data_IF_167243436460
#
_entry.id   IF_167243436460
#
_cell.length_a   1.000
_cell.length_b   1.000
_cell.length_c   1.000
_cell.angle_alpha   90.00
_cell.angle_beta   90.00
_cell.angle_gamma   90.00
#
_symmetry.space_group_name_H-M   'P 1'
#
loop_
_entity.id
_entity.type
_entity.pdbx_description
1 polymer ?
#
# COMPACT_ATOMS: atom_id res chain seq x y z
N UNK A 1 -29.23 22.52 37.37
CA UNK A 1 -29.40 21.80 36.29
C UNK A 1 -29.33 22.50 35.46
N UNK A 2 -27.67 22.46 34.42
CA UNK A 2 -27.80 22.81 33.07
C UNK A 2 -27.37 21.74 32.03
N UNK A 3 -28.09 21.37 31.35
CA UNK A 3 -28.01 20.48 30.14
C UNK A 3 -26.83 20.63 29.23
N UNK A 4 -25.58 19.84 29.10
CA UNK A 4 -24.88 20.46 28.49
C UNK A 4 -24.50 18.80 27.42
N UNK A 5 -25.46 19.38 25.94
CA UNK A 5 -25.18 18.23 25.21
C UNK A 5 -24.09 18.48 24.62
N UNK A 6 -23.10 17.60 24.59
CA UNK A 6 -21.99 17.07 23.52
C UNK A 6 -22.49 17.16 21.97
N UNK A 7 -21.65 18.09 21.05
CA UNK A 7 -21.96 18.05 19.77
C UNK A 7 -20.74 17.22 19.30
N UNK A 8 -21.01 16.44 18.70
CA UNK A 8 -20.24 15.68 17.68
C UNK A 8 -20.18 15.61 16.14
N UNK A 9 -19.21 17.11 16.28
CA UNK A 9 -18.85 17.45 14.89
C UNK A 9 -18.28 16.46 14.30
N UNK A 10 -19.10 15.74 13.41
CA UNK A 10 -18.76 14.98 12.15
C UNK A 10 -17.92 15.95 10.72
N UNK A 11 -17.19 15.64 10.71
CA UNK A 11 -16.22 17.23 9.78
C UNK A 11 -15.10 15.65 9.00
N UNK A 12 -15.19 15.02 7.84
CA UNK A 12 -15.05 14.61 6.78
C UNK A 12 -15.14 13.28 6.36
N UNK A 13 -16.31 13.03 5.33
CA UNK A 13 -16.57 12.10 4.43
C UNK A 13 -15.15 12.12 3.27
N UNK A 14 -14.16 11.14 3.48
CA UNK A 14 -13.55 10.46 2.05
C UNK A 14 -13.58 9.05 2.43
N UNK A 15 -14.67 8.54 1.05
CA UNK A 15 -14.90 7.21 0.98
C UNK A 15 -13.92 6.21 0.96
N UNK A 16 -14.34 5.49 2.16
CA UNK A 16 -13.85 3.84 1.90
C UNK A 16 -12.76 3.71 0.82
N UNK A 17 -11.61 3.24 0.54
CA UNK A 17 -10.85 2.03 -0.38
C UNK A 17 -9.83 1.61 0.60
N UNK A 18 -10.34 0.40 1.58
CA UNK A 18 -9.84 -0.57 2.17
C UNK A 18 -10.63 -0.53 3.54
N UNK A 19 -10.76 -2.14 3.13
CA UNK A 19 -11.40 -2.59 4.83
C UNK A 19 -11.49 -1.83 5.67
N UNK A 20 -11.95 -1.63 6.96
CA UNK A 20 -11.96 -1.43 8.24
C UNK A 20 -11.51 -2.83 9.12
N UNK A 21 -9.89 -3.03 9.06
CA UNK A 21 -9.53 -4.50 9.49
C UNK A 21 -9.08 -3.54 10.59
N UNK A 22 -9.47 -3.68 12.35
CA UNK A 22 -8.96 -3.24 13.45
C UNK A 22 -7.73 -3.55 14.00
N UNK A 23 -7.00 -2.34 13.70
CA UNK A 23 -5.99 -2.24 14.91
C UNK A 23 -5.93 -0.74 15.19
N UNK A 24 -5.82 0.14 16.59
CA UNK A 24 -5.71 1.25 16.02
C UNK A 24 -4.56 1.67 16.30
N UNK A 25 -3.64 1.75 14.77
CA UNK A 25 -2.56 2.92 14.50
C UNK A 25 -3.32 3.79 14.08
N UNK A 26 -3.40 4.85 14.29
CA UNK A 26 -3.71 6.44 13.96
C UNK A 26 -2.10 7.16 13.41
N UNK A 27 -2.43 6.65 12.14
CA UNK A 27 -1.92 7.29 11.44
C UNK A 27 -1.70 8.82 10.83
N UNK A 28 -1.23 9.54 11.51
CA UNK A 28 -1.86 11.33 11.11
C UNK A 28 -1.38 11.94 9.98
N UNK A 29 -1.58 11.13 8.74
CA UNK A 29 -1.13 11.35 7.53
C UNK A 29 -1.83 12.74 6.72
N UNK A 30 -1.22 13.63 6.04
CA UNK A 30 -2.17 14.65 5.60
C UNK A 30 -2.66 14.32 4.00
N UNK A 31 -3.81 14.85 3.47
CA UNK A 31 -4.54 14.37 2.12
C UNK A 31 -3.44 14.18 0.83
N UNK A 32 -2.39 14.94 1.08
CA UNK A 32 -1.21 14.17 0.30
C UNK A 32 -0.24 12.84 -0.01
N UNK A 33 -0.20 12.69 1.52
CA UNK A 33 0.52 11.62 1.67
C UNK A 33 -0.66 10.60 1.26
N UNK A 34 -1.47 10.49 1.94
CA UNK A 34 -3.00 9.46 1.71
C UNK A 34 -2.80 9.19 0.07
N UNK A 35 -2.99 10.14 -0.64
CA UNK A 35 -3.22 9.89 -1.56
C UNK A 35 -1.64 8.90 -2.89
N UNK A 36 -0.76 9.49 -2.10
CA UNK A 36 0.49 9.02 -2.89
C UNK A 36 0.71 7.93 -2.31
N UNK A 37 0.32 7.33 -1.11
CA UNK A 37 0.03 6.22 -0.61
C UNK A 37 -0.63 5.26 -1.18
N UNK A 38 -2.11 5.82 -1.34
CA UNK A 38 -3.03 4.83 -2.25
C UNK A 38 -3.08 4.53 -3.71
N UNK A 39 -2.42 5.74 -3.86
CA UNK A 39 -2.05 5.93 -5.58
C UNK A 39 -0.64 4.72 -5.55
N UNK A 40 0.09 4.58 -4.92
CA UNK A 40 0.89 3.69 -5.02
C UNK A 40 0.53 2.18 -4.47
N UNK A 41 0.07 2.26 -3.53
CA UNK A 41 -0.66 1.26 -3.03
C UNK A 41 -1.48 0.00 -4.09
N UNK A 42 -2.62 0.80 -5.02
CA UNK A 42 -3.49 0.48 -5.71
C UNK A 42 -2.31 -0.03 -7.19
N UNK A 43 -1.54 0.69 -7.24
CA UNK A 43 -0.76 0.40 -8.56
C UNK A 43 -0.16 -1.12 -8.49
N UNK A 44 0.75 -1.45 -6.75
CA UNK A 44 1.40 -2.47 -6.55
C UNK A 44 0.14 -3.74 -6.24
N UNK A 45 -0.89 -3.21 -5.85
CA UNK A 45 -2.36 -4.44 -5.95
C UNK A 45 -2.09 -4.97 -7.18
N UNK A 46 -2.98 -4.19 -8.27
CA UNK A 46 -3.17 -4.33 -9.96
C UNK A 46 -2.08 -5.27 -10.46
N UNK A 47 -0.82 -4.82 -10.17
CA UNK A 47 0.14 -5.72 -10.79
C UNK A 47 0.27 -7.04 -9.81
N UNK A 48 0.28 -7.20 -8.71
CA UNK A 48 -0.07 -8.36 -8.27
C UNK A 48 -0.94 -9.14 -8.72
N UNK A 49 -2.45 -8.37 -8.47
CA UNK A 49 -3.49 -9.33 -9.44
C UNK A 49 -2.94 -9.72 -10.53
N UNK A 50 -2.92 -8.90 -11.31
CA UNK A 50 -2.42 -9.07 -13.23
C UNK A 50 -1.49 -10.36 -13.19
N UNK A 51 -0.53 -10.09 -12.20
CA UNK A 51 0.40 -11.48 -12.35
C UNK A 51 -0.22 -12.94 -11.72
N UNK A 52 -0.78 -12.53 -10.74
CA UNK A 52 -1.29 -13.75 -9.77
C UNK A 52 -2.47 -14.80 -10.60
N UNK A 53 -2.81 -13.63 -11.98
CA UNK A 53 -3.82 -14.41 -12.95
C UNK A 53 -3.16 -15.56 -13.59
N UNK A 54 -1.81 -14.94 -14.21
CA UNK A 54 -0.63 -16.05 -15.00
C UNK A 54 -0.08 -16.84 -14.63
N UNK A 55 0.39 -16.66 -13.09
CA UNK A 55 1.35 -17.36 -12.53
C UNK A 55 0.83 -18.09 -11.29
N UNK A 56 0.60 -19.14 -11.18
CA UNK A 56 0.15 -19.98 -9.93
C UNK A 56 1.15 -19.52 -8.61
N UNK A 57 0.24 -19.93 -7.24
CA UNK A 57 0.61 -19.28 -6.19
C UNK A 57 0.70 -19.97 -5.09
N UNK A 58 0.32 -21.40 -5.41
CA UNK A 58 0.12 -22.29 -4.57
C UNK A 58 0.96 -22.38 -3.48
N UNK A 59 2.44 -22.68 -3.86
CA UNK A 59 3.56 -22.89 -3.14
C UNK A 59 4.43 -21.59 -2.79
N UNK A 60 5.37 -21.40 -2.26
CA UNK A 60 6.50 -20.22 -2.13
C UNK A 60 6.78 -20.27 -3.00
N UNK A 61 7.58 -21.01 -3.38
CA UNK A 61 8.24 -21.25 -4.95
C UNK A 61 7.32 -20.59 -5.66
N UNK A 62 6.67 -20.45 -6.26
CA UNK A 62 5.22 -20.08 -6.97
C UNK A 62 5.01 -18.62 -7.04
N UNK A 63 4.58 -18.73 -5.73
CA UNK A 63 4.61 -16.99 -5.12
C UNK A 63 5.90 -16.39 -5.16
N UNK A 64 7.12 -16.51 -5.15
CA UNK A 64 8.30 -15.87 -5.39
C UNK A 64 8.77 -15.91 -6.59
N UNK A 65 7.94 -16.68 -7.91
CA UNK A 65 8.10 -16.41 -9.11
C UNK A 65 6.95 -14.86 -9.59
N UNK A 66 5.97 -14.77 -8.80
CA UNK A 66 4.68 -13.87 -8.71
C UNK A 66 5.63 -12.26 -8.66
N UNK A 67 6.58 -12.85 -7.23
CA UNK A 67 7.17 -11.15 -7.01
C UNK A 67 8.31 -10.89 -7.52
N UNK A 68 9.24 -11.73 -8.17
CA UNK A 68 10.43 -11.66 -9.14
C UNK A 68 9.71 -11.07 -10.10
N UNK A 69 8.60 -11.53 -10.96
CA UNK A 69 7.87 -10.40 -12.05
C UNK A 69 7.13 -9.47 -11.57
N UNK A 70 6.67 -9.31 -10.64
CA UNK A 70 6.34 -7.98 -9.99
C UNK A 70 7.75 -6.78 -9.79
N UNK A 71 8.34 -7.49 -9.47
CA UNK A 71 10.29 -6.81 -9.22
C UNK A 71 10.62 -6.16 -10.48
N UNK A 72 10.66 -6.73 -11.32
CA UNK A 72 10.78 -6.55 -13.04
C UNK A 72 10.12 -5.99 -13.54
N UNK A 73 8.87 -5.55 -12.99
CA UNK A 73 7.63 -4.84 -13.95
C UNK A 73 7.81 -3.41 -12.96
N UNK A 74 7.95 -3.11 -12.07
CA UNK A 74 8.53 -2.06 -11.18
C UNK A 74 9.62 -1.10 -12.18
N UNK A 75 10.48 -2.14 -11.95
CA UNK A 75 12.27 -1.46 -12.62
C UNK A 75 12.08 -1.34 -14.41
N UNK A 76 10.92 -1.90 -14.99
CA UNK A 76 10.66 -1.38 -15.91
C UNK A 76 9.37 0.20 -15.84
N UNK A 77 9.35 0.36 -15.53
CA UNK A 77 8.33 1.07 -15.12
C UNK A 77 8.90 2.89 -14.46
N UNK A 78 9.57 3.49 -14.84
CA UNK A 78 9.98 4.68 -14.00
C UNK A 78 8.77 5.65 -13.21
N UNK A 79 7.59 5.59 -13.66
CA UNK A 79 6.67 6.03 -13.07
C UNK A 79 6.05 5.46 -11.74
N UNK A 80 6.04 4.19 -11.95
CA UNK A 80 5.23 3.57 -11.32
C UNK A 80 6.41 3.15 -9.68
N UNK A 81 7.84 3.14 -10.13
CA UNK A 81 8.68 3.21 -9.59
C UNK A 81 8.69 4.78 -8.61
N UNK A 82 9.31 5.71 -9.31
CA UNK A 82 8.48 7.48 -8.36
C UNK A 82 8.04 7.29 -7.42
N UNK A 83 6.24 6.76 -8.00
CA UNK A 83 5.31 6.92 -7.31
C UNK A 83 5.72 5.72 -5.40
N UNK A 84 6.10 4.60 -6.20
CA UNK A 84 6.41 4.14 -5.03
C UNK A 84 7.47 4.34 -3.81
N UNK A 85 8.26 5.23 -4.74
CA UNK A 85 9.16 6.29 -3.78
C UNK A 85 8.79 6.75 -2.86
N UNK A 86 8.37 7.72 -3.39
CA UNK A 86 7.37 9.08 -2.69
C UNK A 86 6.83 8.62 -1.39
N UNK A 87 5.50 7.17 -1.57
CA UNK A 87 4.88 6.18 -0.73
C UNK A 87 5.88 6.17 0.13
N UNK A 88 6.62 5.68 0.36
CA UNK A 88 7.77 5.15 1.18
C UNK A 88 8.52 6.21 2.00
N UNK A 89 8.74 7.55 1.20
CA UNK A 89 9.21 8.54 1.83
C UNK A 89 8.05 9.30 2.44
N UNK A 90 7.12 9.13 2.37
CA UNK A 90 6.12 9.98 2.83
C UNK A 90 5.51 9.72 4.13
N UNK A 91 5.51 8.28 4.03
CA UNK A 91 4.79 7.20 4.45
C UNK A 91 5.35 6.14 5.26
N UNK A 92 6.22 5.89 4.99
CA UNK A 92 7.30 4.51 5.28
C UNK A 92 6.92 3.71 4.75
N UNK A 93 7.56 2.39 4.46
CA UNK A 93 7.35 0.72 4.00
C UNK A 93 6.24 0.57 5.15
N UNK A 94 6.39 0.54 5.94
CA UNK A 94 4.86 -0.64 6.71
C UNK A 94 3.65 0.26 6.57
N UNK A 95 3.23 1.50 6.14
CA UNK A 95 2.48 2.09 5.81
C UNK A 95 1.72 1.34 4.30
N UNK A 96 2.28 1.56 2.97
CA UNK A 96 2.69 0.81 2.00
C UNK A 96 2.14 -0.54 2.11
N UNK A 97 2.96 -1.52 3.00
CA UNK A 97 2.21 -2.76 2.93
C UNK A 97 1.33 -3.29 3.41
N UNK A 98 0.69 -2.12 4.57
CA UNK A 98 -0.41 -2.30 4.97
C UNK A 98 -1.83 -1.65 3.95
N UNK A 99 -1.29 -1.12 3.73
CA UNK A 99 -2.31 -0.53 2.31
C UNK A 99 -2.52 -1.54 1.14
N UNK A 100 -1.50 -1.97 1.07
CA UNK A 100 -1.37 -3.35 -0.25
C UNK A 100 -2.45 -4.47 0.15
N UNK A 101 -1.93 -4.89 1.07
CA UNK A 101 -3.35 -5.69 1.57
C UNK A 101 -3.18 -7.36 0.73
N UNK A 102 -1.71 -7.29 0.89
CA UNK A 102 -1.28 -8.53 -0.22
C UNK A 102 -0.38 -9.49 0.08
N UNK A 103 -0.39 -10.87 0.07
CA UNK A 103 0.65 -11.63 0.77
C UNK A 103 2.01 -12.01 0.29
N UNK A 104 1.83 -11.62 -1.13
CA UNK A 104 2.84 -11.61 -2.49
C UNK A 104 3.93 -10.16 -2.08
N UNK A 105 3.34 -8.80 -1.60
CA UNK A 105 4.28 -8.01 -1.18
C UNK A 105 5.39 -7.94 -0.22
N UNK A 106 4.91 -9.34 0.93
CA UNK A 106 5.71 -9.25 1.76
C UNK A 106 7.03 -10.32 1.38
N UNK A 107 7.24 -10.76 0.02
CA UNK A 107 8.26 -11.70 -0.51
C UNK A 107 9.10 -10.59 -1.55
N UNK A 108 8.40 -9.38 -1.86
CA UNK A 108 9.01 -8.56 -2.50
C UNK A 108 9.46 -7.17 -1.79
N UNK A 109 9.43 -7.15 -0.36
CA UNK A 109 9.22 -5.64 0.38
C UNK A 109 10.87 -5.57 0.59
N UNK A 110 11.92 -6.04 0.51
CA UNK A 110 13.59 -5.75 0.66
C UNK A 110 13.73 -5.47 -0.84
N UNK A 111 13.00 -5.71 -2.04
CA UNK A 111 13.71 -5.11 -2.80
C UNK A 111 12.78 -3.38 -2.67
N UNK A 112 11.67 -3.43 -2.16
CA UNK A 112 11.00 -2.47 -2.47
C UNK A 112 11.95 -1.05 -1.47
N UNK A 113 12.59 -1.83 -0.67
CA UNK A 113 13.24 -0.86 0.88
C UNK A 113 14.52 -0.50 -0.45
N UNK A 114 15.00 -1.63 -1.03
CA UNK A 114 16.02 -1.04 -1.85
C UNK A 114 15.69 0.10 -2.78
N UNK A 115 14.64 0.10 -3.23
CA UNK A 115 14.54 1.39 -4.17
C UNK A 115 14.81 2.72 -3.19
N UNK A 116 14.97 3.02 -2.06
CA UNK A 116 15.17 3.84 -1.30
C UNK A 116 16.58 4.49 -1.72
N UNK A 117 17.68 3.78 -1.85
CA UNK A 117 19.25 3.42 -1.69
C UNK A 117 19.83 2.88 -2.84
N UNK A 118 19.67 3.91 -4.20
CA UNK A 118 20.33 3.68 -5.34
C UNK A 118 21.41 3.48 -5.42
#
# INVERSE_FOLDING_TARGET
MPDNTINFTNQGNASIYGKQVGIDKQYNYNSEQQKTLAEAAQEIQDLLEQLAKKYPTNTLSQKGIVATKAVEAIEKNPNMKERIVSAIQSSGITALQEAVDNPLFNIMSSFIEGLLNP
#
